data_IF_123978027916
#
_entry.id   IF_123978027916
#
_cell.length_a   1.000
_cell.length_b   1.000
_cell.length_c   1.000
_cell.angle_alpha   90.00
_cell.angle_beta   90.00
_cell.angle_gamma   90.00
#
_symmetry.space_group_name_H-M   'P 1'
#
loop_
_entity.id
_entity.type
_entity.pdbx_description
1 polymer ?
#
# COMPACT_ATOMS: atom_id res chain seq x y z
N UNK A 1 -18.40 -3.35 3.26
CA UNK A 1 -16.85 -3.52 4.09
C UNK A 1 -16.57 -2.19 4.84
N UNK A 2 -16.28 -2.29 6.34
CA UNK A 2 -16.03 -0.89 6.84
C UNK A 2 -15.16 -0.76 7.26
N UNK A 3 -13.96 0.64 7.58
CA UNK A 3 -12.81 0.45 8.02
C UNK A 3 -12.09 -0.07 8.53
N UNK A 4 -12.72 -0.36 9.95
CA UNK A 4 -11.81 -1.56 10.60
C UNK A 4 -11.55 -3.17 10.09
N UNK A 5 -12.76 -3.68 9.58
CA UNK A 5 -12.45 -4.66 9.15
C UNK A 5 -11.75 -4.67 7.39
N UNK A 6 -11.94 -3.70 6.82
CA UNK A 6 -10.63 -3.56 5.43
C UNK A 6 -9.53 -3.70 5.97
N UNK A 7 -8.85 -3.02 7.16
CA UNK A 7 -7.43 -2.30 7.70
C UNK A 7 -7.01 -4.12 8.29
N UNK A 8 -8.09 -4.58 8.91
CA UNK A 8 -7.73 -6.02 9.86
C UNK A 8 -7.81 -7.09 8.12
N UNK A 9 -8.02 -7.00 7.40
CA UNK A 9 -7.54 -8.01 5.90
C UNK A 9 -6.03 -7.62 5.26
N UNK A 10 -5.19 -6.91 6.09
CA UNK A 10 -4.13 -6.27 5.25
C UNK A 10 -2.89 -7.56 5.34
N UNK A 11 -2.29 -7.89 4.20
CA UNK A 11 -1.15 -8.40 4.24
C UNK A 11 0.00 -7.70 4.14
N UNK A 12 1.23 -8.25 4.55
CA UNK A 12 2.44 -7.24 5.03
C UNK A 12 3.67 -8.43 4.76
N UNK A 13 3.87 -7.80 2.99
CA UNK A 13 5.31 -8.38 2.11
C UNK A 13 6.34 -7.66 2.70
N UNK A 14 7.57 -8.57 3.26
CA UNK A 14 8.65 -8.19 3.80
C UNK A 14 9.57 -7.85 2.83
N UNK A 15 10.51 -7.20 2.48
CA UNK A 15 12.06 -7.15 1.56
C UNK A 15 11.36 -7.64 -0.06
N UNK A 16 12.11 -9.34 -0.10
CA UNK A 16 11.70 -9.57 -1.37
C UNK A 16 10.50 -10.17 -2.14
N UNK A 17 9.61 -10.52 -0.96
CA UNK A 17 8.29 -10.29 -1.08
C UNK A 17 7.41 -9.21 -1.72
N UNK A 18 7.87 -8.30 -1.47
CA UNK A 18 7.23 -6.82 -1.72
C UNK A 18 7.70 -6.54 -2.92
N UNK A 19 8.90 -6.68 -3.63
CA UNK A 19 9.45 -6.58 -4.63
C UNK A 19 9.02 -7.76 -5.82
N UNK A 20 8.92 -8.71 -5.99
CA UNK A 20 7.83 -9.63 -5.97
C UNK A 20 6.62 -9.57 -6.63
N UNK A 21 6.02 -8.25 -5.57
CA UNK A 21 4.40 -8.45 -5.66
C UNK A 21 4.49 -6.97 -6.43
N UNK A 22 5.63 -6.09 -6.41
CA UNK A 22 5.60 -4.66 -7.22
C UNK A 22 5.27 -5.47 -8.80
N UNK A 23 6.58 -6.24 -8.88
CA UNK A 23 7.52 -6.40 -10.64
C UNK A 23 6.03 -7.29 -10.83
N UNK A 24 5.57 -8.41 -10.19
CA UNK A 24 4.36 -9.37 -10.90
C UNK A 24 3.22 -8.11 -10.85
N UNK A 25 2.63 -7.35 -10.39
CA UNK A 25 1.47 -6.15 -10.56
C UNK A 25 1.56 -4.93 -11.24
N UNK A 26 3.27 -4.93 -11.78
CA UNK A 26 3.38 -3.62 -12.89
C UNK A 26 3.17 -2.32 -11.82
N UNK A 27 3.75 -2.36 -10.64
CA UNK A 27 3.39 -1.69 -9.73
C UNK A 27 5.04 -0.72 -9.33
N UNK A 28 5.75 -0.95 -9.76
CA UNK A 28 7.66 -0.59 -10.23
C UNK A 28 7.38 1.38 -10.26
N UNK A 29 6.60 1.87 -11.32
CA UNK A 29 6.69 2.77 -11.62
C UNK A 29 6.01 4.06 -9.92
N UNK A 30 4.98 2.76 -9.46
CA UNK A 30 4.89 4.07 -8.40
C UNK A 30 5.11 3.82 -6.87
N UNK A 31 6.39 2.70 -7.07
CA UNK A 31 6.88 2.13 -5.63
C UNK A 31 8.31 2.14 -6.46
N UNK A 32 8.99 2.83 -6.95
CA UNK A 32 10.41 3.00 -7.36
C UNK A 32 11.65 2.22 -6.07
N UNK A 33 11.45 2.70 -4.87
CA UNK A 33 12.03 2.45 -3.90
C UNK A 33 12.22 1.11 -3.82
N UNK A 34 11.21 0.30 -3.87
CA UNK A 34 11.02 -1.49 -3.80
C UNK A 34 11.97 -2.18 -4.82
N UNK A 35 12.73 -2.40 -4.65
CA UNK A 35 14.15 -3.39 -5.35
C UNK A 35 14.72 -4.81 -4.29
N UNK A 36 14.85 -5.53 -5.13
CA UNK A 36 15.75 -6.69 -4.84
C UNK A 36 15.90 -6.30 -3.56
N UNK A 37 17.11 -5.36 -3.13
CA UNK A 37 17.42 -5.13 -2.15
C UNK A 37 16.80 -4.36 -1.07
N UNK A 38 15.51 -3.88 -1.42
CA UNK A 38 14.44 -3.21 -0.58
C UNK A 38 14.60 -3.90 1.29
N UNK A 39 14.37 -3.55 2.30
CA UNK A 39 15.00 -3.63 3.58
C UNK A 39 13.36 -3.30 4.23
N UNK A 40 12.16 -2.66 3.41
CA UNK A 40 10.80 -2.16 4.14
C UNK A 40 9.91 -3.02 4.20
N UNK A 41 8.45 -2.79 4.25
CA UNK A 41 7.46 -3.50 3.96
C UNK A 41 6.32 -2.99 3.33
N UNK A 42 5.74 -3.91 2.46
CA UNK A 42 4.35 -3.41 1.79
C UNK A 42 3.57 -3.98 2.29
N UNK A 43 2.60 -2.62 3.00
CA UNK A 43 1.35 -3.22 2.99
C UNK A 43 0.49 -3.25 2.29
N UNK A 44 -0.62 -4.87 1.64
CA UNK A 44 -1.52 -4.63 0.66
C UNK A 44 -2.64 -4.92 1.15
N UNK A 45 -3.62 -4.42 1.10
CA UNK A 45 -5.03 -4.08 1.30
C UNK A 45 -6.12 -4.61 0.55
N UNK A 46 -7.20 -5.32 1.04
CA UNK A 46 -8.28 -5.94 -0.02
C UNK A 46 -8.38 -4.78 -1.38
N UNK A 47 -8.58 -5.16 -3.06
CA UNK A 47 -8.30 -4.98 -3.72
C UNK A 47 -7.24 -4.20 -4.27
N UNK A 48 -6.04 -4.81 -4.05
CA UNK A 48 -4.87 -4.84 -4.93
C UNK A 48 -4.19 -3.11 -4.14
N UNK A 49 -5.08 -2.54 -3.15
CA UNK A 49 -4.24 -1.38 -2.48
C UNK A 49 -3.49 -1.63 -2.19
N UNK A 50 -1.86 -0.34 -2.08
CA UNK A 50 -0.78 -0.65 -0.65
C UNK A 50 -0.35 0.66 -0.58
N UNK A 51 0.35 0.07 0.67
CA UNK A 51 1.13 1.37 0.96
C UNK A 51 2.41 0.69 1.57
N UNK A 52 3.76 1.35 1.34
CA UNK A 52 4.87 1.13 0.93
C UNK A 52 5.14 1.55 3.23
N UNK A 53 6.09 0.70 3.67
CA UNK A 53 7.03 1.59 4.48
C UNK A 53 8.10 1.00 4.06
N UNK A 54 9.35 2.35 4.26
CA UNK A 54 10.50 2.21 4.28
C UNK A 54 11.56 3.37 5.56
N UNK A 55 12.53 3.06 6.40
CA UNK A 55 13.18 3.54 7.32
C UNK A 55 12.62 4.74 8.00
N UNK A 56 11.26 4.22 8.30
CA UNK A 56 9.96 4.82 9.23
C UNK A 56 9.14 5.87 8.87
N UNK A 57 8.95 5.83 7.36
CA UNK A 57 8.31 6.29 6.54
C UNK A 57 7.50 5.79 5.61
N UNK A 58 6.19 5.96 5.91
CA UNK A 58 5.06 5.58 5.00
C UNK A 58 5.11 6.33 3.51
N UNK A 59 4.53 5.61 2.63
CA UNK A 59 4.28 6.12 1.27
C UNK A 59 2.98 5.28 0.30
N UNK A 60 2.17 6.28 -0.10
CA UNK A 60 0.60 5.93 -0.74
C UNK A 60 0.61 6.80 -1.82
N UNK A 61 0.25 6.00 -2.57
CA UNK A 61 0.32 6.84 -4.20
C UNK A 61 -1.45 6.02 -4.94
N UNK A 62 -1.72 6.88 -5.34
CA UNK A 62 -3.36 7.49 -5.65
C UNK A 62 -3.40 7.92 -6.95
N UNK A 63 -3.60 7.02 -8.11
CA UNK A 63 -3.57 7.07 -9.43
C UNK A 63 -2.05 8.51 -9.44
N UNK A 64 -2.27 9.83 -10.07
CA UNK A 64 -1.46 10.64 -9.68
C UNK A 64 -1.01 11.90 -8.54
N UNK A 65 -1.53 11.46 -7.26
CA UNK A 65 -1.33 11.43 -5.79
C UNK A 65 -0.56 10.83 -5.43
N UNK A 66 0.27 11.96 -4.87
CA UNK A 66 1.52 10.95 -3.75
C UNK A 66 0.97 11.42 -1.77
N UNK A 67 1.45 10.77 -1.30
CA UNK A 67 1.08 11.05 0.32
C UNK A 67 2.51 10.46 0.84
N UNK A 68 3.14 10.91 1.97
CA UNK A 68 3.54 10.18 2.72
C UNK A 68 3.59 10.54 4.38
N UNK A 69 4.21 10.13 5.13
CA UNK A 69 4.21 10.65 6.56
C UNK A 69 4.68 9.59 7.48
N UNK A 70 5.01 9.64 8.45
CA UNK A 70 5.68 8.61 9.59
C UNK A 70 4.33 8.00 10.83
N UNK A 71 2.87 7.90 9.82
CA UNK A 71 2.25 7.47 10.68
C UNK A 71 1.25 6.73 9.61
N UNK A 72 0.77 5.63 9.83
CA UNK A 72 0.09 4.57 8.73
C UNK A 72 -1.42 4.93 8.87
N UNK A 73 -1.64 5.06 9.93
CA UNK A 73 -3.46 5.29 9.85
C UNK A 73 -4.01 6.22 9.14
N UNK A 74 -3.13 7.52 9.04
CA UNK A 74 -4.13 8.66 7.98
C UNK A 74 -3.87 8.38 6.64
N UNK A 75 -2.80 7.74 6.26
CA UNK A 75 -2.58 6.91 4.67
C UNK A 75 -3.90 5.92 4.49
N UNK A 76 -3.88 5.15 5.70
CA UNK A 76 -5.11 4.00 5.33
C UNK A 76 -6.21 4.61 5.30
N UNK A 77 -6.80 5.50 5.79
CA UNK A 77 -7.59 6.16 6.14
C UNK A 77 -8.31 7.18 4.92
N UNK A 78 -7.03 7.35 4.44
CA UNK A 78 -6.85 8.44 2.64
C UNK A 78 -7.18 7.30 1.63
N UNK A 79 -6.61 5.90 1.63
CA UNK A 79 -6.61 4.64 0.54
C UNK A 79 -7.67 3.75 0.94
N UNK A 80 -9.00 3.94 1.92
CA UNK A 80 -9.67 3.40 2.31
C UNK A 80 -10.81 4.41 1.75
N UNK A 81 -10.79 5.63 2.31
CA UNK A 81 -11.85 6.47 1.71
C UNK A 81 -11.57 6.79 -0.43
N UNK A 82 -10.56 6.40 -0.88
CA UNK A 82 -10.46 6.78 -1.92
C UNK A 82 -10.89 5.63 -2.82
N UNK A 83 -10.39 4.55 -2.41
CA UNK A 83 -10.97 3.02 -2.69
C UNK A 83 -12.82 2.85 -2.48
N UNK A 84 -13.24 3.33 -1.57
CA UNK A 84 -14.70 3.68 -1.58
C UNK A 84 -15.09 4.39 -2.60
N UNK A 85 -14.74 5.53 -3.21
CA UNK A 85 -15.15 6.36 -4.05
C UNK A 85 -14.89 5.82 -5.81
N UNK A 86 -14.09 4.40 -5.48
CA UNK A 86 -13.55 4.20 -6.41
C UNK A 86 -14.19 2.25 -6.17
N UNK A 87 -14.88 2.54 -6.12
CA UNK A 87 -16.04 0.92 -6.20
C UNK A 87 -14.52 -0.44 -5.77
N UNK A 88 -13.29 0.00 -5.20
CA UNK A 88 -12.58 -0.77 -5.23
C UNK A 88 -12.59 -1.70 -3.69
N UNK A 89 -13.38 -1.20 -2.89
CA UNK A 89 -13.52 -2.00 -1.42
C UNK A 89 -14.19 -3.66 -2.46
N UNK A 90 -13.59 -4.68 -2.27
CA UNK A 90 -13.98 -6.01 -2.75
C UNK A 90 -14.33 -6.29 -1.56
N UNK A 91 -15.41 -6.93 -1.25
CA UNK A 91 -15.94 -8.24 -0.40
C UNK A 91 -15.29 -9.33 0.10
#
# INVERSE_FOLDING_TARGET
MNFISWRERVDQLLGSKAFEFVSTHGLQDQFPEITEAFTGTLAVYPGGLVITESNGLFRLVLGNTERSGTSREPLEKALFRWAWDQDRLVA
#
